data_IF_182572407867
#
_entry.id   IF_182572407867
#
_cell.length_a   1.000
_cell.length_b   1.000
_cell.length_c   1.000
_cell.angle_alpha   90.00
_cell.angle_beta   90.00
_cell.angle_gamma   90.00
#
_symmetry.space_group_name_H-M   'P 1'
#
loop_
_entity.id
_entity.type
_entity.pdbx_description
1 polymer ?
#
# COMPACT_ATOMS: atom_id res chain seq x y z
N UNK A 1 -10.93 15.03 -6.52
CA UNK A 1 -10.88 15.19 -5.10
C UNK A 1 -10.42 16.66 -4.98
N UNK A 2 -10.41 17.45 -3.70
CA UNK A 2 -8.99 18.37 -3.98
C UNK A 2 -7.85 17.87 -2.80
N UNK A 3 -6.69 18.74 -3.01
CA UNK A 3 -5.50 18.54 -2.11
C UNK A 3 -5.87 17.74 -0.74
N UNK A 4 -6.41 18.56 -0.43
CA UNK A 4 -6.56 18.09 0.96
C UNK A 4 -7.41 16.65 1.61
N UNK A 5 -8.13 16.16 0.51
CA UNK A 5 -8.58 14.82 0.82
C UNK A 5 -7.50 13.88 0.04
N UNK A 6 -7.47 14.05 -0.66
CA UNK A 6 -6.26 13.54 -1.27
C UNK A 6 -4.57 13.35 -0.33
N UNK A 7 -4.60 13.91 0.62
CA UNK A 7 -3.34 13.59 1.59
C UNK A 7 -3.99 13.05 2.78
N UNK A 8 -5.77 13.31 3.30
CA UNK A 8 -6.06 12.40 4.23
C UNK A 8 -5.95 11.12 3.80
N UNK A 9 -6.57 10.88 1.81
CA UNK A 9 -6.58 8.96 2.02
C UNK A 9 -4.91 9.21 2.17
N UNK A 10 -3.81 9.81 1.86
CA UNK A 10 -2.39 9.39 1.21
C UNK A 10 -1.93 8.75 2.86
N UNK A 11 -2.27 9.41 4.03
CA UNK A 11 -2.88 9.65 5.34
C UNK A 11 -3.01 7.98 5.90
N UNK A 12 -4.55 7.52 5.08
CA UNK A 12 -5.12 6.27 5.92
C UNK A 12 -4.28 5.49 4.96
N UNK A 13 -4.04 5.06 3.35
CA UNK A 13 -3.32 4.33 2.82
C UNK A 13 -2.04 4.33 4.01
N UNK A 14 -1.17 5.11 4.26
CA UNK A 14 0.51 4.85 4.97
C UNK A 14 -0.08 4.15 6.44
N UNK A 15 -1.27 4.28 6.74
CA UNK A 15 -1.96 3.78 8.03
C UNK A 15 -1.72 2.14 7.96
N UNK A 16 -2.77 1.75 6.95
CA UNK A 16 -3.20 0.47 6.61
C UNK A 16 -1.78 -0.04 5.87
N UNK A 17 -0.54 0.62 5.15
CA UNK A 17 0.72 0.30 4.84
C UNK A 17 1.31 -0.52 5.86
N UNK A 18 1.32 0.07 7.16
CA UNK A 18 2.04 0.27 8.53
C UNK A 18 1.30 -0.83 8.99
N UNK A 19 0.52 -0.97 8.88
CA UNK A 19 -0.31 -2.33 9.37
C UNK A 19 -0.19 -3.66 8.58
N UNK A 20 -0.30 -3.64 7.10
CA UNK A 20 0.60 -4.88 6.60
C UNK A 20 1.65 -5.41 7.03
N UNK A 21 2.62 -4.23 7.02
CA UNK A 21 4.12 -4.20 6.91
C UNK A 21 4.29 -5.11 8.59
N UNK A 22 3.27 -4.50 9.60
CA UNK A 22 4.04 -5.51 10.80
C UNK A 22 3.00 -6.97 10.76
N UNK A 23 2.05 -7.25 9.98
CA UNK A 23 1.76 -8.18 9.39
C UNK A 23 2.17 -9.02 8.97
N UNK A 24 3.09 -8.69 8.06
CA UNK A 24 4.11 -9.69 6.88
C UNK A 24 5.57 -9.73 7.90
N UNK A 25 6.35 -8.86 8.58
CA UNK A 25 7.08 -8.90 10.00
C UNK A 25 6.73 -10.12 10.94
N UNK A 26 5.57 -10.17 11.48
CA UNK A 26 5.05 -11.58 12.12
C UNK A 26 4.73 -12.86 11.02
N UNK A 27 5.08 -12.84 10.26
CA UNK A 27 4.53 -13.45 9.01
C UNK A 27 3.08 -14.62 9.57
N UNK A 28 2.37 -13.30 9.96
CA UNK A 28 0.79 -13.72 10.08
C UNK A 28 -0.12 -13.28 9.71
N UNK A 29 -1.24 -13.95 9.31
CA UNK A 29 -2.17 -13.82 8.50
C UNK A 29 -1.88 -12.88 6.64
N UNK A 30 -1.11 -13.84 5.98
CA UNK A 30 -0.46 -13.08 5.24
C UNK A 30 -1.42 -12.70 4.03
N UNK A 31 -2.16 -14.15 3.85
CA UNK A 31 -3.49 -13.72 3.07
C UNK A 31 -4.46 -12.25 3.24
N UNK A 32 -4.69 -11.52 4.61
CA UNK A 32 -5.44 -10.71 5.05
C UNK A 32 -4.35 -9.64 4.32
N UNK A 33 -3.16 -9.47 4.60
CA UNK A 33 -1.88 -8.45 4.29
C UNK A 33 -1.74 -8.89 2.62
N UNK A 34 -2.10 -9.18 1.76
CA UNK A 34 -2.47 -9.30 0.75
C UNK A 34 -3.37 -8.92 0.09
N UNK A 35 -4.15 -9.06 0.17
CA UNK A 35 -5.99 -8.68 -0.18
C UNK A 35 -6.13 -6.82 0.63
N UNK A 36 -5.19 -6.49 1.56
CA UNK A 36 -5.48 -4.97 1.79
C UNK A 36 -4.68 -4.45 0.75
N UNK A 37 -3.06 -4.70 0.85
CA UNK A 37 -2.38 -4.43 -0.12
C UNK A 37 -3.00 -4.57 -2.09
N UNK A 38 -3.16 -5.24 -2.01
CA UNK A 38 -4.48 -4.99 -3.53
C UNK A 38 -5.60 -3.94 -3.60
N UNK A 39 -6.21 -4.17 -2.36
CA UNK A 39 -6.92 -2.85 -2.41
C UNK A 39 -6.33 -2.19 -2.36
N UNK A 40 -5.09 -0.89 -1.55
CA UNK A 40 -4.47 0.27 -1.48
C UNK A 40 -3.98 0.39 -2.92
N UNK A 41 -3.35 -0.74 -3.33
CA UNK A 41 -2.99 -0.33 -5.15
C UNK A 41 -4.41 -0.20 -6.08
N UNK A 42 -5.74 -0.37 -5.67
CA UNK A 42 -6.94 -0.18 -6.52
C UNK A 42 -7.16 1.41 -6.57
N UNK A 43 -7.52 1.67 -4.88
CA UNK A 43 -7.30 2.95 -3.88
C UNK A 43 -5.61 4.01 -4.25
N UNK A 44 -4.49 3.71 -4.86
CA UNK A 44 -3.79 5.17 -5.25
C UNK A 44 -4.43 5.16 -7.08
N UNK A 45 -4.42 4.08 -7.93
CA UNK A 45 -4.91 4.25 -9.22
C UNK A 45 -5.67 5.17 -9.45
N UNK A 46 -7.00 5.40 -8.31
CA UNK A 46 -7.72 6.50 -8.34
C UNK A 46 -7.45 7.95 -8.39
N UNK A 47 -6.61 7.95 -7.86
CA UNK A 47 -5.64 9.65 -7.57
C UNK A 47 -4.96 10.26 -8.73
N UNK A 48 -5.25 10.80 -9.55
CA UNK A 48 -4.70 11.59 -10.57
C UNK A 48 -3.29 12.18 -9.92
N UNK A 49 -2.01 11.53 -9.93
CA UNK A 49 -0.46 11.96 -9.35
C UNK A 49 -0.32 13.12 -10.42
N UNK A 50 -0.68 13.57 -11.65
CA UNK A 50 -0.17 14.63 -12.79
C UNK A 50 -1.21 16.29 -12.04
N UNK A 51 -2.03 15.83 -11.21
CA UNK A 51 -3.06 17.24 -10.99
C UNK A 51 -2.49 17.54 -9.41
N UNK A 52 -1.34 16.75 -7.97
CA UNK A 52 -0.86 17.02 -7.16
C UNK A 52 0.27 17.65 -7.16
N UNK A 53 0.59 18.44 -6.07
CA UNK A 53 1.75 19.17 -5.35
C UNK A 53 2.98 17.95 -5.89
N UNK A 54 3.78 19.11 -6.15
CA UNK A 54 5.26 18.01 -6.25
C UNK A 54 5.95 16.84 -4.80
N UNK A 55 5.65 17.55 -3.69
CA UNK A 55 5.44 17.06 -2.59
C UNK A 55 4.73 15.76 -2.68
N UNK A 56 3.30 16.21 -2.54
CA UNK A 56 2.35 14.94 -2.52
C UNK A 56 2.76 13.40 -4.25
N UNK A 57 3.26 13.79 -5.06
CA UNK A 57 3.75 13.06 -5.92
C UNK A 57 4.97 12.36 -5.06
N UNK A 58 5.87 12.94 -4.50
CA UNK A 58 6.86 12.06 -3.88
C UNK A 58 6.03 11.36 -3.20
N UNK A 59 5.40 11.60 -2.31
CA UNK A 59 4.64 10.61 -1.51
C UNK A 59 3.89 9.63 -1.91
N UNK A 60 3.36 10.06 -2.75
CA UNK A 60 2.36 9.30 -3.62
C UNK A 60 3.14 7.78 -4.63
N UNK A 61 4.25 7.96 -5.09
CA UNK A 61 5.73 6.88 -5.69
C UNK A 61 6.09 6.32 -4.84
N UNK A 62 6.44 7.15 -3.84
CA UNK A 62 7.08 6.25 -2.22
C UNK A 62 6.09 5.10 -1.91
N UNK A 63 4.61 5.89 -1.38
CA UNK A 63 3.56 4.71 -1.62
C UNK A 63 3.41 3.59 -2.16
N UNK A 64 3.22 3.73 -3.77
CA UNK A 64 2.79 2.83 -4.75
C UNK A 64 4.20 1.75 -4.87
N UNK A 65 5.03 2.36 -4.20
CA UNK A 65 6.50 1.32 -4.44
C UNK A 65 6.66 0.73 -3.26
N UNK A 66 6.29 1.20 -1.92
CA UNK A 66 6.32 0.11 -0.77
C UNK A 66 4.91 -1.06 -0.63
N UNK A 67 4.07 -0.83 -1.42
CA UNK A 67 2.76 -1.82 -1.51
C UNK A 67 3.18 -2.77 -2.14
N UNK A 68 3.69 -2.03 -3.10
CA UNK A 68 4.17 -3.64 -4.26
C UNK A 68 5.22 -4.30 -3.85
N UNK A 69 6.26 -3.65 -2.97
CA UNK A 69 7.27 -4.38 -2.18
C UNK A 69 6.89 -5.54 -1.17
N UNK A 70 5.68 -5.07 -0.27
CA UNK A 70 4.65 -5.45 0.66
C UNK A 70 3.91 -7.12 -0.27
N UNK A 71 3.68 -6.24 -1.21
CA UNK A 71 2.51 -7.45 -1.70
C UNK A 71 3.15 -8.76 -2.72
N UNK A 72 4.70 -8.45 -2.94
CA UNK A 72 5.55 -9.40 -3.75
C UNK A 72 6.06 -10.40 -2.66
N UNK A 73 6.67 -9.82 -1.34
CA UNK A 73 6.66 -10.40 -0.43
C UNK A 73 5.60 -11.07 0.36
N UNK A 74 4.02 -11.06 0.66
CA UNK A 74 3.16 -11.38 1.03
C UNK A 74 2.99 -12.89 0.08
N UNK A 75 3.12 -12.66 -1.05
CA UNK A 75 2.89 -13.72 -1.98
C UNK A 75 4.74 -14.79 -2.09
N UNK A 76 5.41 -14.17 -1.54
CA UNK A 76 6.63 -15.62 -1.04
C UNK A 76 6.16 -15.75 -0.30
N UNK A 77 6.23 -15.17 0.69
CA UNK A 77 5.67 -16.09 2.21
C UNK A 77 4.47 -17.21 2.10
N UNK A 78 3.46 -16.67 1.41
CA UNK A 78 2.26 -17.64 0.83
C UNK A 78 2.92 -18.96 0.46
N UNK A 79 3.45 -18.79 -1.10
CA UNK A 79 4.25 -19.89 -1.77
C UNK A 79 5.12 -20.62 -0.79
N UNK A 80 5.95 -19.95 0.00
CA UNK A 80 6.62 -20.91 1.07
C UNK A 80 5.84 -21.52 1.94
N UNK A 81 4.32 -21.56 2.48
CA UNK A 81 3.54 -22.25 3.05
C UNK A 81 3.04 -23.45 2.60
N UNK A 82 3.22 -23.45 1.25
CA UNK A 82 2.12 -24.04 0.05
C UNK A 82 2.88 -25.25 -0.21
N UNK A 83 4.02 -25.35 0.25
CA UNK A 83 5.13 -26.55 -0.24
C UNK A 83 5.07 -27.46 1.55
#
# INVERSE_FOLDING_TARGET
MDVSEVEKKLQEIEKDLRFCENLLNKEARMELAKRILEELLNELRKIKVEELPAELRSRFSNMELRIRILYHRANALLSLQEE
#
